data_IF_165627809436
#
_entry.id   IF_165627809436
#
_cell.length_a   1.000
_cell.length_b   1.000
_cell.length_c   1.000
_cell.angle_alpha   90.00
_cell.angle_beta   90.00
_cell.angle_gamma   90.00
#
_symmetry.space_group_name_H-M   'P 1'
#
loop_
_entity.id
_entity.type
_entity.pdbx_description
1 polymer ?
#
# COMPACT_ATOMS: atom_id res chain seq x y z
N UNK A 1 0.80 -20.80 -1.90
CA UNK A 1 0.01 -20.83 -2.75
C UNK A 1 -0.96 -19.51 -2.61
N UNK A 2 -1.91 -19.23 -3.53
CA UNK A 2 -2.95 -18.12 -4.10
C UNK A 2 -3.96 -18.52 -3.66
N UNK A 3 -4.81 -18.68 -2.32
CA UNK A 3 -5.76 -19.22 -1.71
C UNK A 3 -7.24 -18.17 -2.34
N UNK A 4 -7.83 -18.58 -3.06
CA UNK A 4 -9.34 -17.80 -3.34
C UNK A 4 -9.51 -17.14 -2.25
N UNK A 5 -9.76 -16.48 -1.77
CA UNK A 5 -10.48 -15.55 -0.42
C UNK A 5 -11.87 -15.25 -0.54
N UNK A 6 -12.47 -14.89 -1.61
CA UNK A 6 -14.09 -14.68 -1.57
C UNK A 6 -14.19 -15.55 -2.86
N UNK A 7 -15.61 -16.11 -2.63
CA UNK A 7 -15.89 -16.99 -3.62
C UNK A 7 -15.85 -16.30 -5.32
N UNK A 8 -16.11 -15.11 -5.42
CA UNK A 8 -15.68 -14.10 -6.85
C UNK A 8 -14.86 -13.83 -6.91
N UNK A 9 -13.66 -14.16 -6.13
CA UNK A 9 -12.12 -14.21 -6.66
C UNK A 9 -11.70 -12.16 -6.35
N UNK A 10 -12.21 -11.34 -5.95
CA UNK A 10 -12.25 -10.18 -5.96
C UNK A 10 -11.26 -9.89 -4.95
N UNK A 11 -10.81 -10.77 -3.76
CA UNK A 11 -10.10 -11.49 -2.76
C UNK A 11 -8.96 -12.91 -2.81
N UNK A 12 -7.54 -12.65 -2.86
CA UNK A 12 -6.77 -13.36 -2.73
C UNK A 12 -5.70 -13.26 -0.95
N UNK A 13 -5.51 -14.31 -0.50
CA UNK A 13 -4.72 -14.37 0.16
C UNK A 13 -3.19 -15.22 -0.30
N UNK A 14 -1.93 -14.78 -0.19
CA UNK A 14 -1.04 -15.50 -0.14
C UNK A 14 -0.43 -15.97 1.26
N UNK A 15 -0.45 -17.10 1.03
CA UNK A 15 0.70 -17.52 2.51
C UNK A 15 2.27 -18.06 1.76
N UNK A 16 3.45 -17.35 2.50
CA UNK A 16 4.76 -17.83 2.44
C UNK A 16 5.41 -18.33 3.30
N UNK A 17 5.54 -20.21 3.16
CA UNK A 17 5.92 -20.91 4.08
C UNK A 17 7.74 -20.84 3.95
N UNK A 18 7.97 -21.20 5.38
CA UNK A 18 9.14 -21.65 5.82
C UNK A 18 9.16 -23.50 6.15
N UNK A 19 9.76 -24.43 5.53
CA UNK A 19 9.00 -25.79 5.62
C UNK A 19 7.05 -25.56 6.42
N UNK A 20 7.38 -26.24 7.12
CA UNK A 20 5.72 -25.91 7.69
C UNK A 20 5.37 -24.64 8.26
N UNK A 21 6.16 -23.43 8.62
CA UNK A 21 6.57 -22.59 9.35
C UNK A 21 5.48 -21.61 8.07
N UNK A 22 4.34 -20.59 8.22
CA UNK A 22 3.91 -19.80 7.99
C UNK A 22 4.51 -18.32 8.27
N UNK A 23 5.62 -17.71 7.36
CA UNK A 23 6.18 -16.92 7.66
C UNK A 23 5.99 -15.44 7.30
N UNK A 24 5.04 -14.96 6.33
CA UNK A 24 4.54 -14.29 6.05
C UNK A 24 2.77 -14.45 5.77
N UNK A 25 1.89 -13.72 5.47
CA UNK A 25 0.80 -13.35 4.59
C UNK A 25 0.74 -12.17 4.00
N UNK A 26 0.16 -11.79 2.74
CA UNK A 26 -0.64 -11.19 1.95
C UNK A 26 -1.99 -11.15 1.77
N UNK A 27 -2.45 -10.14 1.71
CA UNK A 27 -4.44 -9.79 1.42
C UNK A 27 -4.04 -8.90 0.61
N UNK A 28 -4.64 -9.15 -0.80
CA UNK A 28 -4.74 -8.58 -1.89
C UNK A 28 -6.38 -8.38 -2.50
N UNK A 29 -6.71 -7.30 -3.02
CA UNK A 29 -7.73 -7.41 -3.78
C UNK A 29 -7.44 -7.30 -5.57
N UNK A 30 -8.65 -8.06 -6.02
CA UNK A 30 -8.26 -8.13 -7.22
C UNK A 30 -9.42 -7.30 -7.60
N UNK A 31 -9.31 -6.80 -9.13
CA UNK A 31 -10.10 -5.52 -9.59
C UNK A 31 -9.67 -4.63 -10.54
N UNK A 32 -10.66 -4.78 -11.47
CA UNK A 32 -10.05 -4.27 -13.23
C UNK A 32 -8.32 -4.84 -13.54
N UNK A 33 -8.58 -5.82 -13.69
CA UNK A 33 -6.50 -7.05 -14.26
C UNK A 33 -5.99 -6.04 -12.99
N UNK A 34 -6.15 -5.66 -11.90
CA UNK A 34 -4.99 -5.30 -11.15
C UNK A 34 -5.26 -5.88 -10.03
N UNK A 35 -3.37 -6.27 -9.30
CA UNK A 35 -3.50 -6.92 -7.95
C UNK A 35 -3.32 -5.71 -7.20
N UNK A 36 -4.10 -5.56 -6.16
CA UNK A 36 -3.73 -4.41 -5.01
C UNK A 36 -3.27 -4.95 -3.67
N UNK A 37 -2.07 -4.95 -3.70
CA UNK A 37 -1.38 -5.28 -2.11
C UNK A 37 -2.01 -4.47 -0.80
N UNK A 38 -2.68 -4.90 -0.16
CA UNK A 38 -3.57 -3.55 0.79
C UNK A 38 -2.64 -4.11 2.41
N UNK A 39 -2.22 -5.20 2.12
CA UNK A 39 -2.00 -5.62 3.90
C UNK A 39 -1.32 -6.83 3.84
N UNK A 40 0.25 -6.58 4.59
CA UNK A 40 1.11 -7.57 4.69
C UNK A 40 1.07 -8.15 6.09
N UNK A 41 1.45 -9.24 6.38
CA UNK A 41 1.60 -9.76 7.96
C UNK A 41 2.99 -10.39 7.94
N UNK A 42 3.83 -10.74 8.69
CA UNK A 42 5.35 -10.93 8.99
C UNK A 42 5.27 -11.59 10.50
N UNK A 43 5.39 -13.06 10.59
CA UNK A 43 6.37 -13.20 11.73
C UNK A 43 7.42 -13.01 11.64
N UNK A 44 7.96 -11.78 12.33
CA UNK A 44 9.59 -11.95 12.23
C UNK A 44 10.61 -12.47 13.52
N UNK A 45 9.06 -13.20 14.79
CA UNK A 45 10.53 -13.95 15.17
C UNK A 45 10.37 -15.58 14.88
N UNK A 46 9.74 -15.93 13.93
CA UNK A 46 9.94 -17.11 12.65
C UNK A 46 11.09 -16.98 12.21
N UNK A 47 11.65 -15.74 11.73
CA UNK A 47 12.27 -15.93 10.87
C UNK A 47 12.92 -14.55 11.14
N UNK A 48 13.64 -14.31 12.46
CA UNK A 48 14.71 -13.03 12.32
C UNK A 48 16.02 -12.90 11.37
N UNK A 49 15.55 -11.24 11.43
CA UNK A 49 17.21 -10.76 10.18
C UNK A 49 16.67 -11.24 8.68
N UNK A 50 15.64 -11.53 8.42
CA UNK A 50 15.47 -11.53 6.95
C UNK A 50 14.31 -10.36 6.55
N UNK A 51 13.59 -11.11 5.12
CA UNK A 51 13.05 -9.97 4.60
C UNK A 51 11.66 -10.76 4.11
N UNK A 52 10.64 -11.19 4.78
CA UNK A 52 9.51 -12.50 4.34
C UNK A 52 8.54 -11.42 3.31
N UNK A 53 8.86 -10.13 3.89
CA UNK A 53 7.74 -9.06 3.03
C UNK A 53 7.94 -9.25 1.50
N UNK A 54 9.36 -8.85 1.43
CA UNK A 54 9.40 -8.83 0.46
C UNK A 54 9.97 -10.01 -0.82
N UNK A 55 10.08 -11.50 0.44
CA UNK A 55 10.20 -12.71 -0.48
C UNK A 55 8.37 -13.07 -1.07
N UNK A 56 7.49 -12.32 0.05
CA UNK A 56 6.30 -13.09 -0.66
C UNK A 56 5.68 -12.13 -1.27
N UNK A 57 6.15 -10.98 -1.71
CA UNK A 57 5.86 -9.46 -2.62
C UNK A 57 6.59 -10.14 -3.80
N UNK A 58 7.58 -10.64 -4.17
CA UNK A 58 8.06 -11.05 -5.78
C UNK A 58 7.80 -11.88 -6.21
N UNK A 59 7.36 -13.08 -5.49
CA UNK A 59 6.57 -14.09 -5.98
C UNK A 59 5.14 -13.81 -5.84
N UNK A 60 4.47 -12.84 -5.33
CA UNK A 60 3.49 -12.36 -5.59
C UNK A 60 3.46 -12.09 -7.20
N UNK A 61 4.43 -11.29 -7.19
CA UNK A 61 4.78 -10.21 -8.58
C UNK A 61 4.67 -11.58 -10.31
N UNK A 62 5.85 -12.41 -9.78
CA UNK A 62 5.85 -13.50 -10.66
C UNK A 62 4.55 -13.65 -10.57
N UNK A 63 3.80 -14.70 -9.63
CA UNK A 63 2.74 -15.78 -10.04
C UNK A 63 1.43 -14.60 -10.77
N UNK A 64 1.33 -13.16 -10.46
CA UNK A 64 0.38 -12.47 -10.92
C UNK A 64 0.44 -12.26 -12.68
N UNK A 65 2.01 -12.24 -12.85
CA UNK A 65 2.49 -12.16 -14.81
C UNK A 65 1.74 -13.19 -15.20
N UNK A 66 2.55 -14.53 -14.21
CA UNK A 66 1.85 -15.98 -14.96
C UNK A 66 0.01 -16.23 -14.87
N UNK A 67 -0.62 -15.48 -14.17
CA UNK A 67 -1.65 -15.30 -14.31
C UNK A 67 -2.45 -14.93 -15.32
N UNK A 68 -1.59 -13.76 -16.06
CA UNK A 68 -2.35 -12.73 -17.22
C UNK A 68 -2.15 -11.35 -16.31
N UNK A 69 -2.33 -11.02 -15.03
CA UNK A 69 -2.67 -9.62 -14.41
C UNK A 69 -1.18 -8.59 -15.16
N UNK A 70 -1.28 -7.65 -15.19
CA UNK A 70 -0.06 -6.77 -16.16
C UNK A 70 0.10 -5.28 -14.90
N UNK A 71 -0.73 -5.30 -13.78
CA UNK A 71 -0.15 -4.59 -12.55
C UNK A 71 -0.53 -4.87 -11.75
N UNK A 72 0.49 -4.29 -10.90
CA UNK A 72 0.51 -4.54 -9.20
C UNK A 72 0.90 -3.41 -8.59
N UNK A 73 -0.51 -3.04 -7.72
CA UNK A 73 -0.33 -1.87 -6.93
C UNK A 73 0.18 -2.12 -5.75
N UNK A 74 0.95 -1.39 -5.31
CA UNK A 74 2.10 -1.48 -3.68
C UNK A 74 1.00 -0.27 -2.72
N UNK A 75 -0.19 -0.26 -2.94
CA UNK A 75 -0.94 1.09 -2.47
C UNK A 75 -0.43 2.46 -2.29
N UNK A 76 -0.93 3.24 -1.11
CA UNK A 76 -0.38 4.48 -0.99
C UNK A 76 0.65 3.93 0.49
N UNK A 77 2.20 4.72 0.26
CA UNK A 77 2.96 4.79 1.30
C UNK A 77 4.25 5.03 0.95
N UNK A 78 5.10 5.40 1.59
CA UNK A 78 6.10 6.11 1.30
C UNK A 78 7.77 5.29 1.86
N UNK A 79 7.09 3.51 1.68
CA UNK A 79 8.18 2.62 2.32
C UNK A 79 9.26 2.65 1.53
N UNK A 80 10.40 2.25 1.99
CA UNK A 80 11.47 2.70 0.65
C UNK A 80 11.63 1.14 0.15
N UNK A 81 10.94 0.00 0.78
CA UNK A 81 11.07 -1.01 0.10
C UNK A 81 10.45 -0.79 -1.64
N UNK A 82 9.46 -0.38 -1.63
CA UNK A 82 8.76 -0.01 -3.01
C UNK A 82 9.48 0.74 -4.23
N UNK A 83 10.47 1.14 -3.61
CA UNK A 83 11.16 1.84 -4.69
C UNK A 83 11.87 1.08 -5.01
N UNK A 84 12.83 0.14 -4.42
CA UNK A 84 13.74 -0.77 -4.71
C UNK A 84 12.76 -2.00 -5.35
N UNK A 85 11.77 -1.92 -5.57
CA UNK A 85 10.90 -3.03 -6.43
C UNK A 85 10.33 -2.37 -7.87
N UNK A 86 11.36 -1.15 -8.34
CA UNK A 86 10.53 -0.52 -9.27
C UNK A 86 9.33 0.11 -9.64
N UNK A 87 8.80 0.12 -8.36
CA UNK A 87 7.40 0.83 -8.22
C UNK A 87 7.59 2.33 -9.03
N UNK A 88 6.49 2.31 -9.76
CA UNK A 88 6.17 3.70 -10.98
C UNK A 88 5.33 4.62 -9.56
N UNK A 89 6.35 5.54 -9.13
CA UNK A 89 5.22 6.91 -8.31
C UNK A 89 4.08 7.00 -8.89
N UNK A 90 2.87 7.03 -8.08
CA UNK A 90 1.71 7.97 -9.07
C UNK A 90 0.95 8.92 -7.60
N UNK A 91 0.63 10.32 -8.11
CA UNK A 91 0.31 11.39 -7.63
C UNK A 91 -1.44 10.96 -7.12
N UNK A 92 -1.50 10.35 -5.48
CA UNK A 92 -3.23 10.66 -5.42
C UNK A 92 -3.65 11.76 -5.14
N UNK A 93 -4.53 12.41 -5.84
CA UNK A 93 -5.34 13.25 -5.54
C UNK A 93 -6.89 13.28 -5.02
N UNK A 94 -6.60 13.77 -4.13
CA UNK A 94 -8.32 14.71 -3.41
C UNK A 94 -8.82 15.03 -3.66
N UNK A 95 -10.09 15.70 -4.57
CA UNK A 95 -11.19 16.28 -5.12
C UNK A 95 -12.03 16.79 -3.67
N UNK A 96 -12.09 17.67 -3.02
CA UNK A 96 -13.18 18.23 -2.24
C UNK A 96 -14.14 19.53 -2.61
N UNK A 97 -15.03 19.42 -3.19
CA UNK A 97 -16.56 19.66 -3.49
C UNK A 97 -17.69 19.94 -2.58
N UNK A 98 -18.32 21.41 -2.34
CA UNK A 98 -19.02 21.19 -1.39
C UNK A 98 -20.50 21.72 -2.14
N UNK A 99 -21.10 21.27 -2.07
CA UNK A 99 -22.73 21.73 -2.50
C UNK A 99 -23.52 22.60 -1.76
N UNK A 100 -23.38 22.98 -0.87
CA UNK A 100 -23.88 24.07 0.66
C UNK A 100 -22.58 24.98 0.43
N UNK A 101 -23.40 26.46 1.22
CA UNK A 101 -22.57 27.23 1.51
C UNK A 101 -21.44 26.68 3.12
N UNK A 102 -22.25 26.04 3.83
CA UNK A 102 -21.14 25.07 4.56
C UNK A 102 -20.46 24.05 4.17
N UNK A 103 -20.73 23.44 3.04
CA UNK A 103 -19.91 22.47 2.51
C UNK A 103 -18.94 23.19 1.95
N UNK A 104 -18.95 24.07 1.10
CA UNK A 104 -18.20 25.58 0.50
C UNK A 104 -17.05 25.23 1.53
N UNK A 105 -17.34 26.18 2.68
CA UNK A 105 -16.53 26.15 3.71
C UNK A 105 -15.54 25.07 3.95
N UNK A 106 -16.57 24.61 4.16
CA UNK A 106 -15.81 23.11 4.53
C UNK A 106 -14.42 22.44 3.96
N UNK A 107 -15.30 22.40 2.31
CA UNK A 107 -14.06 21.98 1.25
C UNK A 107 -12.84 22.78 1.17
N UNK A 108 -13.21 24.28 1.30
CA UNK A 108 -12.22 25.33 1.76
C UNK A 108 -10.98 25.08 2.95
N UNK A 109 -11.33 25.03 3.43
CA UNK A 109 -10.87 24.45 5.01
C UNK A 109 -10.14 23.09 4.75
N UNK A 110 -10.55 22.24 4.15
CA UNK A 110 -10.09 20.59 4.18
C UNK A 110 -9.04 21.15 3.41
N UNK A 111 -8.72 21.74 2.04
CA UNK A 111 -7.99 21.97 0.92
C UNK A 111 -7.12 22.67 1.82
N UNK A 112 -6.99 24.08 2.57
CA UNK A 112 -6.11 24.64 3.11
C UNK A 112 -5.11 23.54 3.87
N UNK A 113 -5.92 23.17 5.10
CA UNK A 113 -5.20 22.00 5.69
C UNK A 113 -3.70 21.04 4.89
N UNK A 114 -4.94 20.31 3.85
CA UNK A 114 -4.24 19.49 3.07
C UNK A 114 -2.60 19.77 2.32
N UNK A 115 -2.91 21.64 1.99
CA UNK A 115 -1.83 22.52 1.71
C UNK A 115 -0.81 22.18 2.84
N UNK A 116 -0.94 22.82 3.94
CA UNK A 116 0.06 22.89 4.94
C UNK A 116 0.49 21.87 5.46
N UNK A 117 -0.41 20.56 5.79
CA UNK A 117 0.60 19.42 5.75
C UNK A 117 1.40 19.34 5.09
N UNK A 118 0.68 19.27 3.38
CA UNK A 118 2.06 18.67 2.57
C UNK A 118 3.31 19.72 2.03
N UNK A 119 3.25 20.95 2.74
CA UNK A 119 3.88 22.37 2.62
C UNK A 119 5.19 22.34 4.05
N UNK A 120 4.56 21.43 5.45
CA UNK A 120 5.52 20.66 6.04
C UNK A 120 6.16 19.70 5.75
N UNK A 121 5.47 19.08 4.99
CA UNK A 121 6.01 17.49 4.75
C UNK A 121 7.33 17.72 3.85
N UNK A 122 7.04 18.76 2.76
CA UNK A 122 8.13 19.05 1.85
C UNK A 122 9.44 19.50 1.90
N UNK A 123 9.08 20.36 3.35
CA UNK A 123 10.26 21.18 3.87
C UNK A 123 10.82 20.17 5.01
N UNK A 124 12.18 20.19 5.17
CA UNK A 124 12.97 19.18 5.86
C UNK A 124 12.90 20.10 7.56
N UNK A 125 12.97 20.95 7.43
CA UNK A 125 13.21 21.84 8.67
C UNK A 125 11.84 22.28 9.27
N UNK A 126 11.06 22.26 8.67
CA UNK A 126 9.75 21.98 9.18
C UNK A 126 9.18 20.91 9.43
N UNK A 127 9.38 19.62 8.65
CA UNK A 127 9.12 18.54 9.52
C UNK A 127 9.81 17.78 10.35
N UNK A 128 10.97 18.16 10.59
CA UNK A 128 11.81 17.66 11.49
C UNK A 128 10.82 18.26 12.74
N UNK A 129 11.02 19.53 12.76
CA UNK A 129 10.18 20.59 13.89
C UNK A 129 8.67 19.84 14.38
N UNK A 130 8.09 19.42 13.75
CA UNK A 130 6.91 18.75 14.21
C UNK A 130 6.82 17.29 14.00
N UNK A 131 8.06 16.50 14.58
CA UNK A 131 8.07 15.57 14.78
C UNK A 131 8.81 15.47 16.31
N UNK A 132 9.11 16.53 16.87
CA UNK A 132 9.82 17.02 18.07
C UNK A 132 8.41 17.41 19.20
N UNK A 133 7.57 17.39 18.51
CA UNK A 133 6.19 17.72 19.06
C UNK A 133 4.94 16.54 19.32
#
# INVERSE_FOLDING_TARGET
AAQRGLKDGSVRVFGLCAGDVMVAVQYLAVHLGTLHALLVAIDQAAVPNVSPGLCIMGELIRWGRGQGFDYFDLSVGNQSYKEHMGAVKSVLSELCYGITLKGVAASEAIKYRGRGVAFVRDNPRLFKLAQDF
#
